data_IF_528487993660
#
_entry.id   IF_528487993660
#
_cell.length_a   1.000
_cell.length_b   1.000
_cell.length_c   1.000
_cell.angle_alpha   90.00
_cell.angle_beta   90.00
_cell.angle_gamma   90.00
#
_symmetry.space_group_name_H-M   'P 1'
#
loop_
_entity.id
_entity.type
_entity.pdbx_description
1 polymer ?
#
# COMPACT_ATOMS: atom_id res chain seq x y z
N UNK A 1 14.67 22.95 -7.01
CA UNK A 1 14.37 21.22 -7.84
C UNK A 1 13.64 20.88 -6.85
N UNK A 2 12.59 20.21 -7.49
CA UNK A 2 11.20 19.75 -6.56
C UNK A 2 11.73 17.97 -6.32
N UNK A 3 12.37 17.57 -5.41
CA UNK A 3 12.34 16.65 -4.74
C UNK A 3 11.47 15.88 -5.06
N UNK A 4 11.07 14.85 -6.37
CA UNK A 4 9.83 13.99 -6.34
C UNK A 4 10.34 12.56 -5.81
N UNK A 5 10.65 11.97 -5.24
CA UNK A 5 10.43 10.85 -4.69
C UNK A 5 9.61 10.42 -5.42
N UNK A 6 10.35 8.84 -6.61
CA UNK A 6 9.41 8.39 -7.67
C UNK A 6 8.17 7.34 -6.52
N UNK A 7 6.88 7.31 -7.04
CA UNK A 7 6.29 6.23 -6.31
C UNK A 7 6.53 5.14 -7.22
N UNK A 8 6.66 4.09 -6.22
CA UNK A 8 6.85 2.31 -6.61
C UNK A 8 5.88 1.63 -6.02
N UNK A 9 5.50 0.73 -6.69
CA UNK A 9 4.75 -0.20 -6.02
C UNK A 9 4.76 -1.72 -6.36
N UNK A 10 4.34 -2.71 -5.35
CA UNK A 10 4.38 -3.86 -5.43
C UNK A 10 3.44 -4.68 -5.37
N UNK A 11 2.84 -6.00 -5.88
CA UNK A 11 1.40 -6.81 -6.16
C UNK A 11 2.00 -7.72 -5.61
N UNK A 12 0.68 -8.36 -5.05
CA UNK A 12 0.44 -9.96 -4.98
C UNK A 12 0.42 -10.66 -5.46
N UNK A 13 0.23 -12.29 -5.99
CA UNK A 13 0.28 -13.18 -6.81
C UNK A 13 -0.98 -12.93 -7.62
N UNK A 14 -1.74 -12.35 -7.42
CA UNK A 14 -3.31 -12.14 -7.75
C UNK A 14 -3.74 -10.86 -8.18
N UNK A 15 -2.65 -9.62 -8.31
CA UNK A 15 -2.42 -8.03 -8.91
C UNK A 15 -2.75 -7.51 -7.92
N UNK A 16 -3.02 -7.37 -6.80
CA UNK A 16 -3.56 -7.00 -5.70
C UNK A 16 -2.19 -5.54 -5.47
N UNK A 17 -2.49 -4.24 -5.18
CA UNK A 17 -1.24 -3.69 -4.89
C UNK A 17 -0.85 -4.27 -3.35
N UNK A 18 -0.02 -4.65 -3.10
CA UNK A 18 0.68 -4.91 -1.84
C UNK A 18 1.30 -3.75 -0.93
N UNK A 19 1.80 -3.39 -1.65
CA UNK A 19 2.87 -1.99 -1.21
C UNK A 19 2.69 -0.79 -1.91
N UNK A 20 2.85 0.42 -1.37
CA UNK A 20 3.04 2.10 -2.20
C UNK A 20 4.16 2.70 -1.38
N UNK A 21 5.22 3.07 -1.87
CA UNK A 21 6.22 3.63 -1.66
C UNK A 21 6.06 5.07 -1.78
N UNK A 22 5.99 6.36 -1.48
CA UNK A 22 6.01 7.81 -1.98
C UNK A 22 6.48 8.96 -1.15
N UNK A 23 6.53 9.78 -1.19
CA UNK A 23 7.84 10.66 -0.42
C UNK A 23 6.48 10.83 1.04
N UNK A 24 5.03 10.66 1.18
CA UNK A 24 4.65 10.78 2.75
C UNK A 24 5.35 9.17 3.66
N UNK A 25 5.88 8.04 2.63
CA UNK A 25 6.21 7.02 3.35
C UNK A 25 5.69 5.89 2.52
N UNK A 26 5.45 4.93 3.34
CA UNK A 26 5.07 3.27 3.00
C UNK A 26 3.63 2.78 3.22
N UNK A 27 2.59 2.49 2.76
CA UNK A 27 1.17 2.18 2.77
C UNK A 27 1.56 0.60 2.39
N UNK A 28 1.06 0.01 3.62
CA UNK A 28 0.86 -2.07 2.75
C UNK A 28 -0.51 -1.76 3.00
N UNK A 29 -0.92 -3.25 2.28
CA UNK A 29 -2.29 -3.41 1.82
C UNK A 29 -2.66 -5.04 2.15
N UNK A 30 -3.27 -5.24 2.98
CA UNK A 30 -3.83 -6.58 3.28
C UNK A 30 -5.00 -7.40 2.92
N UNK A 31 -5.25 -8.33 2.44
CA UNK A 31 -6.10 -9.29 1.60
C UNK A 31 -7.15 -9.93 2.17
N UNK A 32 -7.87 -10.45 2.27
CA UNK A 32 -8.72 -11.27 2.87
C UNK A 32 -8.61 -12.72 1.84
N UNK A 33 -9.09 -13.83 2.30
CA UNK A 33 -9.04 -15.21 1.48
C UNK A 33 -9.89 -15.01 0.26
N UNK A 34 -10.58 -13.65 -0.09
CA UNK A 34 -11.30 -13.49 -1.48
C UNK A 34 -10.89 -12.08 -2.26
N UNK A 35 -9.56 -11.95 -1.68
CA UNK A 35 -9.13 -10.68 -2.84
C UNK A 35 -9.64 -9.20 -1.91
N UNK A 36 -10.53 -9.28 -0.96
CA UNK A 36 -10.94 -7.93 -0.63
C UNK A 36 -10.27 -7.33 0.34
N UNK A 37 -9.85 -6.11 -0.21
CA UNK A 37 -9.11 -5.57 1.29
C UNK A 37 -9.54 -5.58 2.84
N UNK A 38 -8.43 -6.10 3.76
CA UNK A 38 -9.00 -6.36 5.08
C UNK A 38 -8.16 -5.52 5.41
N UNK A 39 -6.96 -4.65 5.65
CA UNK A 39 -6.01 -3.98 6.23
C UNK A 39 -5.60 -2.91 5.46
N UNK A 40 -5.38 -1.84 5.53
CA UNK A 40 -4.25 -0.80 5.00
C UNK A 40 -3.84 0.30 6.26
N UNK A 41 -2.28 -0.05 6.24
CA UNK A 41 -1.01 0.38 6.98
C UNK A 41 -0.46 1.84 6.17
N UNK A 42 -0.67 2.71 7.06
CA UNK A 42 -0.38 4.19 6.53
C UNK A 42 0.52 4.88 7.39
N UNK A 43 1.47 5.36 7.27
CA UNK A 43 2.20 6.40 8.49
C UNK A 43 1.40 7.15 9.34
N UNK A 44 -0.03 7.64 8.60
CA UNK A 44 -0.53 8.27 9.69
C UNK A 44 -1.09 7.11 10.69
N UNK A 45 -1.43 5.80 10.72
CA UNK A 45 -2.08 4.99 11.00
C UNK A 45 -3.13 3.61 10.19
N UNK A 46 -3.56 2.42 10.91
CA UNK A 46 -4.35 1.83 10.33
C UNK A 46 -5.41 1.68 10.23
N UNK A 47 -5.97 1.20 9.22
CA UNK A 47 -7.68 1.16 8.73
C UNK A 47 -7.87 -0.60 8.15
N UNK A 48 -9.10 -0.55 9.21
CA UNK A 48 -9.77 -1.99 9.30
C UNK A 48 -10.70 -2.15 8.32
N UNK A 49 -11.18 -3.04 7.56
CA UNK A 49 -11.89 -3.49 6.82
C UNK A 49 -12.74 -4.10 7.27
#
# INVERSE_FOLDING_TARGET
>A
MLNQQPVRFTYTATGKRQSMTDASGQTTYTYDNRDRLKVKITPEGTLNY
#
